data_IF_750107732077
#
_entry.id   IF_750107732077
#
_cell.length_a   1.000
_cell.length_b   1.000
_cell.length_c   1.000
_cell.angle_alpha   90.00
_cell.angle_beta   90.00
_cell.angle_gamma   90.00
#
_symmetry.space_group_name_H-M   'P 1'
#
loop_
_entity.id
_entity.type
_entity.pdbx_description
1 polymer ?
#
# COMPACT_ATOMS: atom_id res chain seq x y z
N UNK A 1 -7.47 -21.77 15.11
CA UNK A 1 -8.22 -20.37 15.56
C UNK A 1 -6.90 -19.05 15.24
N UNK A 2 -6.92 -18.45 14.39
CA UNK A 2 -6.35 -17.55 13.98
C UNK A 2 -6.88 -16.23 13.09
N UNK A 3 -8.35 -16.00 13.56
CA UNK A 3 -8.80 -14.76 12.54
C UNK A 3 -9.20 -13.37 13.10
N UNK A 4 -9.06 -12.90 14.26
CA UNK A 4 -9.29 -11.73 14.99
C UNK A 4 -8.42 -10.82 15.30
N UNK A 5 -7.08 -11.72 15.98
CA UNK A 5 -5.78 -10.58 16.56
C UNK A 5 -4.66 -10.01 15.33
N UNK A 6 -4.93 -10.55 14.29
CA UNK A 6 -3.97 -9.60 12.80
C UNK A 6 -4.71 -8.43 12.34
N UNK A 7 -6.18 -8.46 12.34
CA UNK A 7 -6.95 -7.75 11.99
C UNK A 7 -6.42 -6.35 12.47
N UNK A 8 -6.63 -6.27 14.02
CA UNK A 8 -6.46 -5.40 15.02
C UNK A 8 -5.04 -4.71 14.72
N UNK A 9 -4.13 -5.34 14.27
CA UNK A 9 -2.86 -4.49 14.14
C UNK A 9 -2.73 -4.11 13.19
N UNK A 10 -3.23 -4.36 11.88
CA UNK A 10 -3.19 -3.71 10.34
C UNK A 10 -3.73 -2.42 10.25
N UNK A 11 -5.30 -2.25 11.01
CA UNK A 11 -5.60 -0.88 11.05
C UNK A 11 -4.96 -0.05 11.63
N UNK A 12 -3.87 -0.45 12.84
CA UNK A 12 -2.76 0.71 13.23
C UNK A 12 -1.92 0.72 12.57
N UNK A 13 -1.27 -0.12 12.00
CA UNK A 13 -0.77 0.21 10.26
C UNK A 13 -0.93 1.72 9.59
N UNK A 14 -2.40 1.66 9.24
CA UNK A 14 -2.73 2.40 8.52
C UNK A 14 -2.87 3.66 8.95
N UNK A 15 -2.93 3.80 10.24
CA UNK A 15 -2.99 4.89 11.22
C UNK A 15 -1.61 5.94 11.33
N UNK A 16 -0.69 4.62 10.99
CA UNK A 16 0.44 5.62 11.66
C UNK A 16 1.73 5.67 10.43
N UNK A 17 0.99 5.03 9.04
CA UNK A 17 1.88 4.83 7.79
C UNK A 17 2.13 6.44 7.48
N UNK A 18 3.43 6.75 7.10
CA UNK A 18 3.59 7.88 6.21
C UNK A 18 4.94 7.73 5.12
N UNK A 19 4.79 8.19 4.32
CA UNK A 19 5.69 8.26 3.26
C UNK A 19 6.95 8.85 3.68
N UNK A 20 7.57 7.53 3.74
CA UNK A 20 9.58 8.06 4.20
C UNK A 20 10.29 8.27 3.62
N UNK A 21 11.17 9.28 3.59
CA UNK A 21 11.97 9.50 2.03
C UNK A 21 13.51 9.29 3.04
N UNK A 22 13.92 9.87 4.08
CA UNK A 22 15.14 9.68 4.44
C UNK A 22 15.12 8.57 5.72
N UNK A 23 16.77 7.88 5.37
CA UNK A 23 16.71 6.93 6.29
C UNK A 23 17.78 6.65 6.97
N UNK A 24 17.96 5.92 8.16
CA UNK A 24 19.64 5.79 8.78
C UNK A 24 19.91 4.77 8.01
N UNK A 25 21.65 5.03 8.39
CA UNK A 25 22.33 4.27 7.09
C UNK A 25 22.93 2.83 8.15
N UNK A 26 21.71 2.67 8.94
CA UNK A 26 21.87 1.12 9.72
C UNK A 26 20.88 0.04 9.08
N UNK A 27 21.67 -0.93 8.82
CA UNK A 27 21.05 -1.95 7.83
C UNK A 27 20.07 -2.51 8.65
N UNK A 28 18.74 -3.39 7.64
CA UNK A 28 17.96 -4.07 8.16
C UNK A 28 18.56 -5.32 8.67
N UNK A 29 18.60 -6.03 9.69
CA UNK A 29 19.25 -7.01 10.33
C UNK A 29 18.95 -8.50 9.69
N UNK A 30 19.75 -9.58 9.75
CA UNK A 30 19.38 -10.61 9.51
C UNK A 30 18.00 -11.30 9.83
N UNK A 31 17.68 -11.35 11.22
CA UNK A 31 16.89 -11.39 12.01
C UNK A 31 15.53 -11.20 11.23
N UNK A 32 15.14 -9.78 10.94
CA UNK A 32 14.51 -8.52 10.43
C UNK A 32 13.80 -9.09 8.87
N UNK A 33 14.82 -9.12 8.34
CA UNK A 33 14.88 -9.64 6.63
C UNK A 33 14.43 -10.80 6.63
N UNK A 34 15.05 -11.80 7.61
CA UNK A 34 14.41 -13.04 7.28
C UNK A 34 12.51 -13.14 7.84
N UNK A 35 11.80 -12.24 8.41
CA UNK A 35 10.71 -12.53 9.38
C UNK A 35 10.01 -11.62 7.67
N UNK A 36 10.56 -10.69 7.20
CA UNK A 36 9.84 -9.94 6.13
C UNK A 36 9.86 -10.81 4.86
N UNK A 37 11.07 -11.53 4.28
CA UNK A 37 10.92 -12.98 3.79
C UNK A 37 10.04 -14.02 3.53
N UNK A 38 9.86 -14.54 5.00
CA UNK A 38 8.72 -15.12 5.82
C UNK A 38 7.67 -14.82 5.38
N UNK A 39 7.66 -13.50 5.99
CA UNK A 39 5.59 -12.88 5.53
C UNK A 39 5.50 -12.72 3.83
N UNK A 40 6.41 -12.79 3.14
CA UNK A 40 6.44 -12.48 2.04
C UNK A 40 5.96 -13.52 1.06
N UNK A 41 5.86 -14.72 1.69
CA UNK A 41 5.45 -15.64 1.15
C UNK A 41 3.90 -16.36 0.85
N UNK A 42 3.42 -16.07 2.44
CA UNK A 42 1.91 -16.69 2.13
C UNK A 42 1.36 -15.14 0.97
N UNK A 43 2.00 -14.10 1.36
CA UNK A 43 1.63 -13.07 0.28
C UNK A 43 1.64 -13.38 -1.37
N UNK A 44 2.57 -14.07 -1.47
CA UNK A 44 3.34 -14.43 -3.09
C UNK A 44 2.17 -15.16 -3.56
N UNK A 45 2.27 -16.36 -2.57
CA UNK A 45 0.93 -17.30 -3.45
C UNK A 45 -0.17 -17.08 -3.05
N UNK A 46 -0.37 -16.19 -2.36
CA UNK A 46 -2.17 -15.81 -2.53
C UNK A 46 -2.27 -14.72 -3.74
N UNK A 47 -1.42 -14.09 -4.26
CA UNK A 47 -1.68 -12.75 -5.31
C UNK A 47 -0.72 -13.71 -6.40
N UNK A 48 -0.41 -14.49 -6.69
CA UNK A 48 0.08 -14.93 -7.49
C UNK A 48 1.45 -14.27 -8.08
N UNK A 49 2.12 -13.71 -6.84
CA UNK A 49 3.10 -12.36 -7.46
C UNK A 49 4.63 -13.38 -6.84
N UNK A 50 5.48 -12.24 -7.11
CA UNK A 50 6.81 -12.69 -6.54
C UNK A 50 7.70 -11.62 -6.48
N UNK A 51 6.99 -10.95 -5.12
CA UNK A 51 7.52 -9.89 -4.60
C UNK A 51 8.51 -10.30 -3.63
N UNK A 52 9.63 -9.59 -3.59
CA UNK A 52 10.85 -9.79 -3.48
C UNK A 52 11.91 -9.01 -2.36
N UNK A 53 12.66 -9.41 -1.18
CA UNK A 53 13.17 -8.20 -0.68
C UNK A 53 14.52 -8.16 -1.58
N UNK A 54 15.06 -6.70 -1.56
CA UNK A 54 16.47 -6.82 -2.03
C UNK A 54 16.92 -5.52 -1.03
N UNK A 55 17.96 -5.89 -0.64
CA UNK A 55 18.82 -5.39 0.08
C UNK A 55 20.12 -4.54 -0.44
N UNK A 56 20.92 -3.56 0.50
CA UNK A 56 22.43 -2.73 0.13
C UNK A 56 22.36 -2.60 -2.17
N UNK A 57 21.56 -1.92 -2.17
CA UNK A 57 21.54 -1.50 -3.56
C UNK A 57 21.19 0.29 -3.43
N UNK A 58 22.38 0.74 -3.08
CA UNK A 58 22.15 2.17 -3.26
C UNK A 58 22.07 3.13 -4.94
N UNK A 59 23.01 2.01 -5.87
CA UNK A 59 22.98 2.38 -6.82
C UNK A 59 21.80 2.62 -7.57
N UNK A 60 20.73 1.43 -7.23
CA UNK A 60 18.92 1.64 -7.44
C UNK A 60 18.22 3.33 -7.53
N UNK A 61 19.52 4.05 -6.17
CA UNK A 61 18.23 4.83 -5.69
C UNK A 61 19.77 6.04 -5.92
N UNK A 62 20.44 5.95 -7.01
CA UNK A 62 21.54 7.29 -6.63
C UNK A 62 21.18 8.34 -7.28
N UNK A 63 20.14 8.68 -8.04
CA UNK A 63 20.30 10.00 -8.84
C UNK A 63 19.31 10.27 -7.43
N UNK A 64 18.15 9.80 -6.61
CA UNK A 64 17.28 9.94 -5.85
C UNK A 64 17.83 10.40 -4.56
N UNK A 65 18.88 9.86 -4.54
CA UNK A 65 20.24 9.88 -3.25
C UNK A 65 20.52 11.40 -3.32
N UNK A 66 21.03 11.45 -4.47
CA UNK A 66 22.38 12.62 -4.76
C UNK A 66 21.43 14.06 -5.69
N UNK A 67 20.22 14.04 -5.39
CA UNK A 67 19.29 15.25 -5.51
C UNK A 67 18.62 15.28 -4.41
N UNK A 68 18.42 14.96 -3.20
CA UNK A 68 18.20 14.69 -2.13
C UNK A 68 16.60 14.13 -1.97
N UNK A 69 15.86 13.93 -3.06
CA UNK A 69 14.86 13.56 -3.00
C UNK A 69 14.25 12.46 -2.17
N UNK A 70 15.30 11.47 -2.30
CA UNK A 70 15.85 10.21 -1.04
C UNK A 70 16.78 10.63 -0.06
N UNK A 71 16.97 9.63 0.50
CA UNK A 71 18.32 9.57 1.83
C UNK A 71 18.64 8.51 2.28
N UNK A 72 19.84 8.44 1.57
CA UNK A 72 19.81 6.53 2.33
C UNK A 72 19.76 5.50 1.88
N UNK A 73 18.73 5.78 0.71
CA UNK A 73 17.79 4.92 0.26
C UNK A 73 18.58 3.74 -0.49
N UNK A 74 18.23 2.14 0.05
CA UNK A 74 19.24 1.12 -0.13
C UNK A 74 18.76 0.01 -0.85
N UNK A 75 17.28 -0.30 0.46
CA UNK A 75 16.45 -1.53 0.40
C UNK A 75 15.50 -1.48 -0.86
N UNK A 76 14.66 -2.11 -0.96
CA UNK A 76 13.27 -2.31 -1.46
C UNK A 76 12.39 -3.64 -1.51
N UNK A 77 11.00 -3.92 -1.44
CA UNK A 77 10.72 -4.51 -2.27
C UNK A 77 10.25 -4.60 -3.57
N UNK A 78 10.76 -5.53 -4.54
CA UNK A 78 10.53 -5.66 -5.78
C UNK A 78 9.10 -6.43 -5.89
N UNK A 79 8.48 -5.17 -6.84
CA UNK A 79 7.02 -6.06 -6.87
C UNK A 79 7.06 -6.45 -8.54
N UNK A 80 7.26 -7.89 -8.29
CA UNK A 80 7.31 -8.65 -9.82
C UNK A 80 5.85 -9.11 -9.74
N UNK A 81 5.31 -9.50 -10.77
CA UNK A 81 4.18 -10.14 -10.77
C UNK A 81 4.15 -10.76 -12.67
N UNK A 82 2.74 -11.32 -13.13
CA UNK A 82 2.48 -11.57 -14.01
C UNK A 82 2.42 -10.55 -15.04
N UNK A 83 3.41 -10.89 -16.63
CA UNK A 83 3.36 -9.27 -17.68
C UNK A 83 2.11 -9.46 -18.47
N UNK A 84 1.46 -8.15 -18.86
CA UNK A 84 0.10 -7.89 -19.20
C UNK A 84 -1.26 -8.57 -18.63
N UNK A 85 -1.35 -8.42 -17.39
CA UNK A 85 -2.36 -8.33 -16.45
C UNK A 85 -2.42 -7.32 -15.69
N UNK A 86 -3.85 -6.46 -16.12
CA UNK A 86 -3.81 -5.51 -15.23
C UNK A 86 -4.73 -5.82 -13.91
N UNK A 87 -5.69 -7.17 -13.53
CA UNK A 87 -5.92 -7.34 -12.19
C UNK A 87 -4.59 -7.91 -11.35
N UNK A 88 -3.37 -8.76 -12.45
CA UNK A 88 -2.25 -8.79 -11.71
C UNK A 88 -1.76 -7.44 -10.49
N UNK A 89 -1.67 -6.84 -11.82
CA UNK A 89 -1.20 -5.26 -10.91
C UNK A 89 -1.93 -4.71 -9.82
N UNK A 90 -3.33 -4.94 -9.94
CA UNK A 90 -4.49 -4.75 -8.17
C UNK A 90 -3.90 -5.66 -8.01
N UNK A 91 -3.75 -7.05 -7.76
CA UNK A 91 -3.34 -8.10 -6.87
C UNK A 91 -2.06 -7.90 -5.71
N UNK A 92 -0.81 -7.27 -7.25
CA UNK A 92 0.60 -6.50 -6.63
C UNK A 92 0.08 -5.20 -5.76
N UNK A 93 -0.83 -4.58 -6.06
CA UNK A 93 -1.14 -3.48 -4.77
C UNK A 93 -1.29 -3.72 -3.07
N UNK A 94 -2.77 -4.58 -3.81
CA UNK A 94 -3.09 -5.08 -2.31
C UNK A 94 -2.29 -5.94 -1.73
N UNK A 95 -1.33 -6.80 -2.34
CA UNK A 95 -0.79 -7.62 -1.36
C UNK A 95 0.48 -7.36 -1.06
N UNK A 96 1.03 -6.33 -2.15
CA UNK A 96 2.73 -4.97 -1.19
C UNK A 96 2.03 -4.71 -0.51
N UNK A 97 1.14 -3.72 -0.53
CA UNK A 97 0.32 -3.23 0.34
C UNK A 97 0.49 -4.04 2.38
N UNK A 98 -0.39 -5.08 1.87
CA UNK A 98 0.15 -5.60 3.17
C UNK A 98 1.23 -5.46 4.12
N UNK A 99 2.12 -5.94 2.96
CA UNK A 99 3.86 -6.02 3.09
C UNK A 99 4.11 -4.62 4.30
N UNK A 100 3.69 -3.35 2.99
CA UNK A 100 3.69 -2.12 3.87
C UNK A 100 3.42 -2.31 4.92
N UNK A 101 2.46 -2.35 5.42
CA UNK A 101 1.73 -2.19 6.83
C UNK A 101 2.64 -2.90 7.53
N UNK A 102 2.17 -4.15 7.04
CA UNK A 102 3.57 -5.18 8.35
C UNK A 102 4.53 -4.59 8.55
N UNK A 103 5.57 -3.87 7.57
CA UNK A 103 6.95 -3.39 7.61
C UNK A 103 6.41 -1.93 8.65
N UNK A 104 5.72 -1.36 8.60
CA UNK A 104 5.37 -0.38 9.18
C UNK A 104 4.90 -0.60 10.89
N UNK A 105 4.47 -1.98 10.96
CA UNK A 105 4.23 -2.27 12.34
C UNK A 105 5.52 -2.89 12.87
N UNK A 106 6.75 -3.13 11.80
CA UNK A 106 8.19 -3.59 12.10
C UNK A 106 9.25 -2.04 12.79
N UNK A 107 8.47 -1.23 12.40
CA UNK A 107 9.30 0.29 12.67
C UNK A 107 10.09 0.81 11.40
N UNK A 108 9.61 -0.05 10.44
CA UNK A 108 10.66 0.49 9.22
C UNK A 108 9.70 1.33 8.38
N UNK A 109 10.42 2.18 7.82
CA UNK A 109 9.65 3.30 6.98
C UNK A 109 9.56 2.84 5.80
N UNK A 110 8.53 3.15 4.80
CA UNK A 110 7.74 2.75 3.83
C UNK A 110 7.87 3.97 2.65
N UNK A 111 8.22 3.58 1.65
CA UNK A 111 7.56 4.34 0.23
C UNK A 111 7.54 3.85 -1.20
N UNK A 112 6.55 3.88 -1.60
CA UNK A 112 6.07 3.21 -3.08
C UNK A 112 7.01 4.39 -4.06
N UNK A 113 7.41 3.70 -5.08
CA UNK A 113 8.33 4.40 -5.97
C UNK A 113 7.85 3.75 -7.33
N UNK A 114 7.99 4.42 -8.07
CA UNK A 114 7.44 4.65 -9.56
C UNK A 114 8.77 5.08 -10.76
N UNK A 115 9.14 6.70 -10.66
CA UNK A 115 10.03 7.28 -11.19
C UNK A 115 11.07 7.63 -10.04
N UNK A 116 11.00 7.24 -8.54
CA UNK A 116 12.41 7.76 -8.02
C UNK A 116 12.92 6.84 -7.75
N UNK A 117 13.36 5.71 -9.09
CA UNK A 117 14.45 4.69 -8.95
C UNK A 117 14.99 4.45 -10.05
N UNK A 118 15.84 3.41 -10.30
CA UNK A 118 16.13 2.96 -11.62
C UNK A 118 15.83 1.25 -11.66
N UNK A 119 14.36 1.32 -12.51
CA UNK A 119 14.20 0.27 -12.25
C UNK A 119 14.82 -0.47 -13.28
N UNK A 120 15.91 -0.33 -14.08
CA UNK A 120 16.78 -1.39 -15.15
C UNK A 120 18.09 -1.33 -13.87
N UNK A 121 18.23 -1.07 -13.20
CA UNK A 121 19.09 -1.08 -12.19
C UNK A 121 18.66 -2.11 -11.19
N UNK A 122 17.62 -2.14 -10.86
CA UNK A 122 16.75 -2.82 -9.88
C UNK A 122 16.61 -3.98 -10.28
N UNK A 123 16.12 -4.27 -11.50
CA UNK A 123 16.00 -5.37 -12.15
C UNK A 123 17.10 -6.35 -11.76
N UNK A 124 18.32 -6.11 -12.07
CA UNK A 124 19.73 -6.77 -12.30
C UNK A 124 19.73 -7.99 -10.84
N UNK A 125 19.13 -6.91 -9.83
CA UNK A 125 19.14 -7.88 -8.50
C UNK A 125 17.54 -8.84 -8.53
N UNK A 126 16.65 -8.51 -9.44
CA UNK A 126 15.29 -9.40 -8.99
C UNK A 126 15.43 -10.90 -9.89
N UNK A 127 15.02 -11.42 -9.32
CA UNK A 127 14.21 -12.79 -9.87
C UNK A 127 13.03 -11.91 -11.17
N UNK A 128 13.37 -12.62 -12.17
CA UNK A 128 12.02 -11.77 -13.31
C UNK A 128 11.80 -13.03 -14.18
N UNK A 129 11.17 -14.40 -13.90
CA UNK A 129 10.67 -15.34 -15.13
C UNK A 129 10.13 -14.96 -16.57
N UNK A 130 10.03 -15.86 -17.68
CA UNK A 130 9.41 -15.54 -18.55
C UNK A 130 7.50 -15.76 -17.71
N UNK A 131 7.11 -14.64 -18.78
CA UNK A 131 5.88 -14.50 -18.66
C UNK A 131 5.42 -13.06 -17.29
N UNK A 132 6.82 -13.48 -16.43
CA UNK A 132 6.77 -11.83 -15.27
C UNK A 132 7.21 -10.52 -15.66
N UNK A 133 6.76 -9.43 -15.40
CA UNK A 133 7.87 -7.79 -15.23
C UNK A 133 7.70 -7.43 -13.34
N UNK A 134 9.02 -6.53 -13.69
CA UNK A 134 9.09 -5.83 -12.34
C UNK A 134 7.78 -4.77 -12.54
N UNK A 135 7.34 -4.52 -11.82
CA UNK A 135 6.20 -3.31 -11.58
C UNK A 135 6.91 -2.06 -11.18
N UNK A 136 6.48 -2.22 -9.33
CA UNK A 136 6.79 -1.13 -9.16
C UNK A 136 7.99 -2.09 -7.62
N UNK A 137 8.28 -0.62 -7.09
CA UNK A 137 8.69 -0.82 -5.79
C UNK A 137 8.87 -0.22 -4.82
N UNK A 138 8.99 -0.50 -3.51
CA UNK A 138 9.03 -0.18 -2.48
C UNK A 138 9.82 0.32 -1.23
N UNK A 139 10.52 1.35 -1.37
CA UNK A 139 11.93 1.81 -0.43
C UNK A 139 11.16 1.53 0.94
N UNK A 140 12.64 0.38 1.33
CA UNK A 140 12.45 -0.33 2.84
C UNK A 140 13.61 0.04 4.04
N UNK A 141 13.58 0.80 4.78
CA UNK A 141 14.41 0.76 5.81
C UNK A 141 14.09 1.71 7.50
N UNK A 142 15.03 1.90 7.74
CA UNK A 142 14.89 2.36 9.76
C UNK A 142 15.03 3.62 9.05
N UNK A 143 13.64 4.44 9.79
CA UNK A 143 13.41 6.10 9.15
C UNK A 143 14.42 6.96 9.74
N UNK A 144 14.98 7.78 8.76
CA UNK A 144 15.96 8.67 9.75
C UNK A 144 15.62 9.04 11.20
N UNK A 145 16.56 9.19 12.01
CA UNK A 145 16.42 8.92 13.36
C UNK A 145 15.27 7.56 14.15
N UNK A 146 15.52 6.61 14.02
CA UNK A 146 14.57 5.51 14.28
C UNK A 146 14.17 5.41 15.58
N UNK A 147 15.70 5.55 16.26
CA UNK A 147 14.98 5.42 18.02
C UNK A 147 14.29 6.71 18.51
N UNK A 148 14.24 7.73 17.96
CA UNK A 148 13.46 8.89 18.56
C UNK A 148 12.13 8.90 17.94
N UNK A 149 11.88 8.04 16.43
CA UNK A 149 10.88 7.48 15.77
C UNK A 149 9.85 6.99 16.78
N UNK A 150 10.73 5.59 16.85
CA UNK A 150 10.38 4.06 17.61
C UNK A 150 9.96 4.91 18.85
N UNK A 151 10.56 6.06 19.78
CA UNK A 151 10.16 6.41 21.06
C UNK A 151 8.45 7.21 21.11
N UNK A 152 8.45 7.36 19.77
CA UNK A 152 6.69 8.35 19.79
C UNK A 152 5.33 7.52 20.08
N UNK A 153 5.02 8.17 20.71
CA UNK A 153 3.50 7.63 21.13
C UNK A 153 2.87 7.25 20.08
N UNK A 154 1.97 6.18 19.55
CA UNK A 154 0.93 6.21 19.19
C UNK A 154 -0.29 7.10 18.40
N UNK A 155 -0.59 7.84 19.36
CA UNK A 155 -1.05 9.19 19.06
C UNK A 155 -1.00 10.50 18.50
N UNK A 156 1.17 10.45 18.57
CA UNK A 156 2.06 11.54 17.82
C UNK A 156 2.32 10.86 16.81
N UNK A 157 2.31 9.42 16.18
CA UNK A 157 2.60 8.59 14.94
C UNK A 157 1.21 9.16 14.18
N UNK A 158 -0.17 8.64 14.81
CA UNK A 158 -1.30 8.86 14.53
C UNK A 158 -1.72 10.75 13.68
N UNK A 159 -1.03 11.59 13.96
CA UNK A 159 -1.51 12.90 14.13
C UNK A 159 -0.38 13.88 13.06
N UNK A 160 0.91 12.94 13.15
CA UNK A 160 2.09 13.30 12.04
C UNK A 160 1.49 12.44 10.76
N UNK A 161 1.11 11.29 10.61
CA UNK A 161 -0.05 10.75 9.50
C UNK A 161 -0.99 11.53 8.96
N UNK A 162 -1.97 12.15 9.75
CA UNK A 162 -3.01 12.84 9.48
C UNK A 162 -2.91 14.05 9.04
N UNK A 163 -1.76 15.17 9.59
CA UNK A 163 -1.14 16.16 9.14
C UNK A 163 -0.03 16.02 7.62
N UNK A 164 0.45 14.67 7.17
CA UNK A 164 1.45 15.21 6.71
C UNK A 164 0.93 15.46 5.14
N UNK A 165 0.15 14.68 5.06
CA UNK A 165 -0.64 15.33 3.45
C UNK A 165 -2.45 15.47 3.52
N UNK A 166 -2.58 16.34 2.15
CA UNK A 166 -4.49 16.51 2.15
C UNK A 166 -4.55 14.96 1.43
N UNK A 167 -5.95 15.09 1.67
CA UNK A 167 -6.75 13.78 1.34
C UNK A 167 -8.10 14.43 0.76
N UNK A 168 -8.57 13.33 -0.20
CA UNK A 168 -9.86 13.70 -0.74
C UNK A 168 -11.38 13.69 0.32
N UNK A 169 -11.98 14.43 0.46
CA UNK A 169 -13.22 14.60 1.76
C UNK A 169 -13.88 12.69 1.74
N UNK A 170 -14.72 12.92 2.46
CA UNK A 170 -15.43 11.20 1.97
C UNK A 170 -16.25 11.37 0.90
N UNK A 171 -16.83 12.28 0.82
CA UNK A 171 -18.27 12.95 -0.63
C UNK A 171 -17.33 12.63 -1.89
N UNK A 172 -15.94 13.43 -1.79
CA UNK A 172 -15.45 12.81 -2.92
C UNK A 172 -14.72 11.45 -3.05
N UNK A 173 -14.69 10.55 -2.16
CA UNK A 173 -14.69 9.20 -2.48
C UNK A 173 -15.40 8.26 -2.50
N UNK A 174 -16.71 9.24 -2.22
CA UNK A 174 -18.14 8.51 -2.43
C UNK A 174 -18.75 9.46 -3.79
N UNK A 175 -18.38 9.56 -4.63
CA UNK A 175 -18.60 10.89 -5.50
C UNK A 175 -19.80 10.40 -6.57
N UNK A 176 -20.19 9.26 -6.89
CA UNK A 176 -21.41 8.49 -7.05
C UNK A 176 -22.36 8.33 -6.20
N UNK A 177 -22.35 8.46 -4.95
CA UNK A 177 -23.75 8.13 -3.96
C UNK A 177 -24.28 9.47 -4.35
N UNK A 178 -25.49 9.26 -3.37
CA UNK A 178 -26.43 10.57 -3.26
C UNK A 178 -26.07 10.78 -1.57
N UNK A 179 -26.32 12.11 -1.50
CA UNK A 179 -26.06 12.50 0.44
C UNK A 179 -26.97 11.70 1.39
N UNK A 180 -28.38 11.31 0.72
CA UNK A 180 -28.94 10.03 1.38
C UNK A 180 -28.61 9.39 1.36
N UNK A 181 -27.72 8.13 0.10
CA UNK A 181 -27.01 6.96 0.13
C UNK A 181 -25.76 7.07 1.17
N UNK A 182 -25.27 7.56 1.22
CA UNK A 182 -24.14 7.90 2.19
C UNK A 182 -24.74 8.35 3.41
N UNK A 183 -25.45 8.87 3.99
CA UNK A 183 -26.44 8.66 5.25
C UNK A 183 -26.67 7.28 5.55
N UNK A 184 -27.20 6.86 4.55
CA UNK A 184 -27.71 5.64 5.23
C UNK A 184 -27.11 4.21 4.82
N UNK A 185 -25.35 4.42 4.36
CA UNK A 185 -24.64 3.04 4.31
C UNK A 185 -24.40 2.90 5.74
N UNK A 186 -23.97 1.54 5.89
CA UNK A 186 -23.63 0.87 7.10
C UNK A 186 -22.30 1.37 7.68
N UNK A 187 -21.97 1.34 8.92
CA UNK A 187 -20.76 1.56 9.46
C UNK A 187 -19.85 1.05 9.01
N UNK A 188 -19.86 -0.11 8.52
CA UNK A 188 -18.63 -1.21 7.87
C UNK A 188 -18.00 -0.46 6.63
N UNK A 189 -19.05 -0.16 5.98
CA UNK A 189 -18.77 0.73 4.36
C UNK A 189 -18.19 2.37 4.92
N UNK A 190 -19.06 3.07 6.12
CA UNK A 190 -17.94 4.01 6.12
C UNK A 190 -16.56 3.91 7.01
N UNK A 191 -16.56 3.25 7.78
CA UNK A 191 -14.97 2.34 7.98
C UNK A 191 -14.16 2.05 7.07
N UNK A 192 -14.52 1.37 6.23
CA UNK A 192 -13.85 1.18 4.64
C UNK A 192 -13.16 2.05 4.14
N UNK A 193 -14.17 2.89 3.70
CA UNK A 193 -13.73 3.96 3.33
C UNK A 193 -12.73 5.03 3.86
N UNK A 194 -13.13 5.34 4.76
CA UNK A 194 -12.39 6.37 6.18
C UNK A 194 -10.67 5.78 6.11
N UNK A 195 -10.96 4.17 6.12
CA UNK A 195 -9.47 3.41 5.86
C UNK A 195 -8.76 3.84 4.82
N UNK A 196 -9.81 3.99 3.62
CA UNK A 196 -8.94 3.84 1.92
C UNK A 196 -8.48 5.61 1.71
N UNK A 197 -9.07 6.53 2.49
CA UNK A 197 -8.27 7.62 2.39
C UNK A 197 -7.33 7.83 2.67
N UNK A 198 -6.53 6.74 3.61
CA UNK A 198 -5.51 6.87 4.31
C UNK A 198 -4.14 6.11 3.54
N UNK A 199 -5.02 5.72 1.94
CA UNK A 199 -3.82 4.87 1.22
C UNK A 199 -3.03 5.78 0.68
N UNK A 200 -1.65 4.96 0.77
CA UNK A 200 -0.66 5.76 -0.42
C UNK A 200 -1.41 5.54 -1.88
N UNK A 201 -1.23 6.37 -3.15
CA UNK A 201 -1.52 6.35 -4.37
C UNK A 201 -0.44 7.11 -5.12
N UNK A 202 -0.24 6.99 -6.33
CA UNK A 202 0.87 7.42 -7.25
C UNK A 202 0.82 9.33 -7.10
N UNK A 203 1.66 9.83 -6.83
CA UNK A 203 1.31 11.49 -6.70
C UNK A 203 -0.07 11.85 -6.17
N UNK A 204 -0.32 11.18 -4.58
CA UNK A 204 -1.22 11.65 -3.80
C UNK A 204 -2.80 11.65 -4.43
N UNK A 205 -2.81 11.25 -5.88
CA UNK A 205 -4.07 11.46 -6.51
C UNK A 205 -5.08 10.81 -5.96
N UNK A 206 -5.19 10.03 -5.68
CA UNK A 206 -6.61 9.12 -5.17
C UNK A 206 -7.58 8.61 -5.55
N UNK A 207 -7.26 7.91 -6.62
CA UNK A 207 -7.79 7.67 -8.14
C UNK A 207 -9.28 6.69 -8.18
N UNK A 208 -9.63 6.40 -6.53
CA UNK A 208 -10.04 5.31 -6.04
C UNK A 208 -11.45 5.80 -5.83
N UNK A 209 -12.78 5.70 -6.10
CA UNK A 209 -13.75 5.69 -5.79
C UNK A 209 -14.67 4.96 -5.19
N UNK A 210 -15.77 4.78 -4.16
CA UNK A 210 -16.27 4.14 -3.27
C UNK A 210 -17.54 3.93 -3.83
N UNK A 211 -18.64 2.79 -3.81
CA UNK A 211 -20.07 3.49 -3.77
C UNK A 211 -20.64 1.83 -2.93
N UNK A 212 -21.83 2.56 -2.52
CA UNK A 212 -22.85 0.71 -1.57
C UNK A 212 -23.53 1.06 -2.45
N UNK A 213 -24.27 -0.28 -2.07
CA UNK A 213 -25.47 -1.06 -3.28
C UNK A 213 -26.21 -1.38 -1.91
N UNK A 214 -27.40 -0.73 -1.45
CA UNK A 214 -28.11 -1.29 0.11
C UNK A 214 -29.29 -2.66 -0.58
N UNK A 215 -29.19 -2.79 -1.80
CA UNK A 215 -30.39 -3.97 -2.37
C UNK A 215 -29.66 -4.95 -2.13
N UNK A 216 -28.38 -5.49 -2.04
CA UNK A 216 -27.17 -6.87 -2.05
C UNK A 216 -26.39 -6.81 -0.47
N UNK A 217 -26.32 -5.37 -0.06
CA UNK A 217 -25.35 -5.60 0.64
C UNK A 217 -23.58 -5.39 0.66
N UNK A 218 -23.68 -4.65 -1.08
CA UNK A 218 -22.34 -5.07 -1.22
C UNK A 218 -21.73 -3.11 -1.64
N UNK A 219 -20.31 -2.93 -1.38
CA UNK A 219 -19.54 -2.01 -1.91
C UNK A 219 -19.14 -3.06 -3.47
N UNK A 220 -18.68 -1.25 -4.15
CA UNK A 220 -18.13 -1.57 -4.93
C UNK A 220 -16.58 -0.06 -5.39
N UNK A 221 -15.44 -0.22 -5.78
CA UNK A 221 -14.17 -0.03 -6.24
C UNK A 221 -14.21 0.43 -7.75
N UNK A 222 -14.47 1.87 -7.56
CA UNK A 222 -13.97 2.44 -9.20
C UNK A 222 -13.11 3.13 -9.66
N UNK A 223 -12.33 3.19 -10.30
CA UNK A 223 -11.15 3.85 -10.83
C UNK A 223 -12.14 5.24 -11.39
N UNK A 224 -11.29 6.56 -10.77
CA UNK A 224 -11.89 7.70 -11.39
C UNK A 224 -11.19 8.10 -12.76
N UNK A 225 -11.96 7.71 -13.60
CA UNK A 225 -10.95 8.14 -14.85
C UNK A 225 -10.79 9.94 -15.23
N UNK A 226 -11.53 10.83 -14.03
CA UNK A 226 -11.10 12.70 -14.06
C UNK A 226 -9.37 12.44 -13.36
N UNK A 227 -9.61 11.13 -12.74
CA UNK A 227 -8.00 11.44 -12.32
C UNK A 227 -6.80 11.03 -13.53
N UNK A 228 -5.97 12.23 -13.97
CA UNK A 228 -5.37 12.06 -15.12
C UNK A 228 -4.17 11.27 -14.59
N UNK A 229 -3.46 10.43 -15.80
CA UNK A 229 -2.38 9.41 -15.66
C UNK A 229 -3.35 8.01 -15.30
N UNK A 230 -3.45 6.79 -15.75
CA UNK A 230 -3.99 5.76 -15.53
C UNK A 230 -2.89 4.54 -15.35
N UNK A 231 -1.62 5.02 -15.75
CA UNK A 231 -0.61 3.89 -15.79
C UNK A 231 -0.28 3.27 -14.33
N UNK A 232 -0.96 3.92 -13.30
CA UNK A 232 -0.74 2.73 -11.81
C UNK A 232 -2.04 2.76 -10.82
N UNK A 233 -3.40 3.16 -11.79
CA UNK A 233 -4.85 3.01 -11.84
C UNK A 233 -5.10 1.69 -11.00
N UNK A 234 -4.31 0.66 -11.55
CA UNK A 234 -4.82 -0.47 -10.95
C UNK A 234 -4.37 -1.11 -9.76
N UNK A 235 -2.81 -0.32 -9.50
CA UNK A 235 -2.51 -1.04 -7.95
C UNK A 235 -2.76 0.19 -7.64
N UNK A 236 -2.93 0.95 -7.10
CA UNK A 236 -3.39 1.98 -6.80
C UNK A 236 -4.84 1.41 -5.86
N UNK A 237 -5.76 1.13 -6.91
CA UNK A 237 -7.06 0.28 -6.60
C UNK A 237 -6.89 -1.18 -5.45
N UNK A 238 -6.24 -1.30 -6.10
CA UNK A 238 -5.36 -2.90 -5.15
C UNK A 238 -4.93 -2.44 -3.74
N UNK A 239 -4.19 -1.39 -3.54
CA UNK A 239 -3.81 -0.37 -2.45
C UNK A 239 -5.30 0.17 -1.73
N UNK A 240 -5.95 0.90 -2.30
CA UNK A 240 -7.11 1.24 -1.69
C UNK A 240 -7.89 0.40 -1.20
N UNK A 241 -8.40 -0.83 -2.23
CA UNK A 241 -9.01 -2.10 -1.72
C UNK A 241 -8.70 -3.16 -0.71
N UNK A 242 -7.28 -3.28 -0.29
CA UNK A 242 -6.63 -3.42 1.24
C UNK A 242 -7.62 -2.75 2.38
N UNK A 243 -6.47 -1.44 2.07
CA UNK A 243 -7.14 -0.22 3.39
C UNK A 243 -8.53 -0.57 3.16
N UNK A 244 -9.34 -0.61 2.24
CA UNK A 244 -10.80 -0.42 2.26
C UNK A 244 -11.29 -1.85 3.43
N UNK A 245 -11.30 -2.96 3.10
CA UNK A 245 -11.38 -4.86 3.66
C UNK A 245 -10.89 -4.46 4.94
N UNK A 246 -9.89 -3.60 5.57
CA UNK A 246 -9.20 -4.24 6.73
C UNK A 246 -10.09 -2.64 7.09
N UNK A 247 -10.58 -1.97 7.19
CA UNK A 247 -11.55 -0.67 7.66
C UNK A 247 -12.78 -1.28 8.12
N UNK A 248 -13.38 -2.42 6.84
CA UNK A 248 -14.56 -2.72 7.10
C UNK A 248 -14.72 -4.05 8.13
N UNK A 249 -13.36 -4.35 8.98
CA UNK A 249 -13.30 -5.48 9.49
C UNK A 249 -13.35 -7.15 8.89
N UNK A 250 -14.20 -7.18 7.91
CA UNK A 250 -14.04 -8.46 7.29
C UNK A 250 -14.88 -8.20 6.06
N UNK A 251 -14.51 -9.28 5.23
CA UNK A 251 -14.82 -9.18 3.66
C UNK A 251 -13.74 -9.71 2.68
N UNK A 252 -14.77 -9.56 1.24
CA UNK A 252 -13.66 -10.19 -0.03
C UNK A 252 -14.15 -9.39 -1.11
N UNK A 253 -12.86 -8.87 -1.88
CA UNK A 253 -13.28 -8.16 -3.06
C UNK A 253 -13.37 -9.15 -4.11
N UNK A 254 -13.94 -9.14 -5.07
CA UNK A 254 -13.63 -9.42 -6.83
C UNK A 254 -12.68 -8.77 -6.98
N UNK A 255 -11.89 -8.65 -7.84
CA UNK A 255 -10.88 -8.17 -8.76
C UNK A 255 -11.69 -7.44 -10.01
N UNK A 256 -10.87 -6.68 -10.38
CA UNK A 256 -11.54 -5.38 -11.65
C UNK A 256 -11.66 -4.01 -10.71
N UNK A 257 -12.28 -3.23 -12.10
CA UNK A 257 -12.53 -1.87 -11.71
C UNK A 257 -14.47 -1.96 -11.70
N UNK A 258 -15.29 -1.76 -10.37
CA UNK A 258 -16.52 -2.49 -10.81
C UNK A 258 -16.67 -3.78 -9.89
N UNK A 259 -15.33 -4.05 -9.01
CA UNK A 259 -15.14 -5.34 -8.33
C UNK A 259 -15.84 -5.60 -7.36
N UNK A 260 -16.94 -6.18 -6.61
CA UNK A 260 -17.76 -5.66 -5.41
C UNK A 260 -16.96 -6.65 -4.78
N UNK A 261 -17.13 -5.67 -3.16
CA UNK A 261 -16.59 -5.78 -1.79
C UNK A 261 -18.19 -6.87 -0.96
N UNK A 262 -18.25 -8.19 -0.83
CA UNK A 262 -18.95 -8.66 0.10
C UNK A 262 -18.63 -8.63 1.20
N UNK A 263 -19.55 -8.06 2.21
CA UNK A 263 -19.23 -7.83 3.33
C UNK A 263 -19.91 -9.50 4.35
N UNK A 264 -18.92 -10.10 4.82
CA UNK A 264 -19.40 -10.98 5.78
C UNK A 264 -19.55 -10.88 7.10
#
# INVERSE_FOLDING_TARGET
MGGMAEHTQLIDAINIRTAVRAYDDEPIDDDTARQLEMALQPINLLGDLNIQLVRDQPKVFAEANASGHLTNAANYLAIVGPANDEEAKERAGFYAERMVLTATLRGLGTLWVAGSWDKAEAAKHCRVTSGQELYLGVVIGHPKNHLDYQAKSYEELCEAQRTRRATKTYEQFTATMSDEGREAAPDWFKSGVEAAMKAPSAMNRQPITFSYNPADDTAAAHIDQSAEDEHHAFNDMGIAKLHFQIGAGQGQWAWGDGGLFIHK
#
